data_IF_889464478915
#
_entry.id   IF_889464478915
#
_cell.length_a   1.000
_cell.length_b   1.000
_cell.length_c   1.000
_cell.angle_alpha   90.00
_cell.angle_beta   90.00
_cell.angle_gamma   90.00
#
_symmetry.space_group_name_H-M   'P 1'
#
loop_
_entity.id
_entity.type
_entity.pdbx_description
1 polymer ?
#
# COMPACT_ATOMS: atom_id res chain seq x y z
N UNK A 1 57.43 23.90 -62.13
CA UNK A 1 56.89 22.79 -62.04
C UNK A 1 55.63 22.24 -62.35
N UNK A 2 55.12 20.93 -63.09
CA UNK A 2 54.95 20.37 -63.90
C UNK A 2 53.41 20.73 -64.06
N UNK A 3 52.73 21.31 -64.89
CA UNK A 3 51.46 20.56 -65.81
C UNK A 3 50.89 19.52 -65.43
N UNK A 4 49.16 19.95 -65.74
CA UNK A 4 47.34 19.31 -65.64
C UNK A 4 47.67 18.53 -66.86
N UNK A 5 47.22 17.19 -66.33
CA UNK A 5 45.57 17.09 -67.26
C UNK A 5 45.23 15.54 -67.69
N UNK A 6 44.67 14.98 -67.06
CA UNK A 6 43.58 13.72 -67.71
C UNK A 6 43.95 12.65 -67.53
N UNK A 7 43.56 11.26 -67.50
CA UNK A 7 41.86 11.38 -67.25
C UNK A 7 41.47 9.62 -67.24
N UNK A 8 40.34 9.29 -66.97
CA UNK A 8 39.28 8.06 -67.21
C UNK A 8 38.53 7.58 -66.33
N UNK A 9 37.54 7.06 -66.44
CA UNK A 9 36.27 6.17 -66.05
C UNK A 9 35.94 5.32 -65.20
N UNK A 10 34.89 5.92 -64.35
CA UNK A 10 34.02 4.82 -63.67
C UNK A 10 33.34 3.37 -64.39
N UNK A 11 32.84 2.58 -63.95
CA UNK A 11 31.85 2.10 -62.90
C UNK A 11 31.89 1.07 -62.41
N UNK A 12 30.58 0.90 -61.46
CA UNK A 12 29.69 -0.23 -60.97
C UNK A 12 29.37 0.09 -59.35
N UNK A 13 28.34 0.26 -58.71
CA UNK A 13 27.49 -0.37 -58.24
C UNK A 13 27.51 -1.21 -57.22
N UNK A 14 27.46 -1.04 -55.71
CA UNK A 14 26.98 -1.94 -55.32
C UNK A 14 26.42 -1.68 -53.56
N UNK A 15 24.89 -1.88 -54.19
CA UNK A 15 24.01 -1.96 -53.42
C UNK A 15 24.16 -3.08 -52.20
N UNK A 16 24.68 -2.53 -50.84
CA UNK A 16 24.45 -2.55 -49.60
C UNK A 16 23.35 -2.40 -48.40
N UNK A 17 22.65 -2.47 -48.47
CA UNK A 17 21.41 -2.49 -47.68
C UNK A 17 21.79 -3.47 -46.30
N UNK A 18 21.81 -2.51 -45.02
CA UNK A 18 22.23 -2.73 -44.04
C UNK A 18 21.18 -2.34 -42.98
N UNK A 19 19.86 -2.64 -42.69
CA UNK A 19 19.08 -2.24 -41.76
C UNK A 19 19.31 -1.41 -40.67
N UNK A 20 18.46 -0.48 -40.80
CA UNK A 20 18.44 0.67 -39.83
C UNK A 20 17.71 -0.11 -38.32
N UNK A 21 18.21 -0.57 -37.50
CA UNK A 21 17.95 -1.49 -36.06
C UNK A 21 17.09 -0.42 -35.72
N UNK A 22 15.43 -0.24 -35.72
CA UNK A 22 14.44 0.32 -35.03
C UNK A 22 14.31 -0.43 -33.35
N UNK A 23 14.99 0.07 -32.49
CA UNK A 23 14.75 0.02 -31.43
C UNK A 23 13.63 0.47 -31.33
N UNK A 24 12.41 -0.24 -31.39
CA UNK A 24 11.44 0.07 -30.63
C UNK A 24 11.06 -0.10 -29.52
N UNK A 25 10.83 1.79 -28.59
CA UNK A 25 10.70 1.76 -27.22
C UNK A 25 9.31 1.11 -27.37
N UNK A 26 9.11 -0.29 -26.71
CA UNK A 26 7.74 -1.07 -25.90
C UNK A 26 7.10 0.31 -25.07
N UNK A 27 6.14 0.12 -24.89
CA UNK A 27 5.56 0.83 -23.33
C UNK A 27 6.05 0.08 -22.24
N UNK A 28 7.27 0.87 -21.53
CA UNK A 28 7.21 0.44 -20.05
C UNK A 28 5.62 0.39 -19.55
N UNK A 29 4.73 -0.16 -19.55
CA UNK A 29 3.46 0.12 -18.50
C UNK A 29 4.36 -0.65 -17.21
N UNK A 30 5.03 0.30 -16.53
CA UNK A 30 4.95 0.25 -14.96
C UNK A 30 3.60 -0.26 -14.54
N UNK A 31 3.48 -1.66 -14.49
CA UNK A 31 2.52 -2.44 -13.83
C UNK A 31 3.01 -1.98 -11.99
N UNK A 32 2.10 -1.19 -11.60
CA UNK A 32 2.15 -1.17 -9.77
C UNK A 32 1.62 -2.26 -9.52
N UNK A 33 2.23 -3.42 -9.77
CA UNK A 33 2.14 -4.82 -9.13
C UNK A 33 2.65 -4.81 -7.70
N UNK A 34 1.92 -3.19 -7.03
CA UNK A 34 1.69 -3.88 -5.78
C UNK A 34 0.69 -5.19 -5.79
N UNK A 35 0.89 -5.86 -5.45
CA UNK A 35 0.58 -7.67 -5.05
C UNK A 35 0.51 -7.27 -3.81
N UNK A 36 -0.97 -6.60 -3.16
CA UNK A 36 -1.66 -6.75 -2.21
C UNK A 36 -2.40 -8.12 -2.53
N UNK A 37 -2.31 -8.61 -1.91
CA UNK A 37 -2.91 -9.88 -1.38
C UNK A 37 -4.64 -9.57 -1.68
N UNK A 38 -5.03 -10.12 -3.36
CA UNK A 38 -6.14 -9.84 -4.01
C UNK A 38 -7.56 -10.44 -2.70
N UNK A 39 -7.48 -10.37 -1.52
CA UNK A 39 -8.38 -10.33 -0.47
C UNK A 39 -8.47 -8.90 0.15
N UNK A 40 -9.76 -8.52 -0.39
CA UNK A 40 -10.24 -7.50 -0.08
C UNK A 40 -10.73 -7.81 1.25
N UNK A 41 -10.00 -6.27 2.14
CA UNK A 41 -10.23 -6.53 3.68
C UNK A 41 -11.80 -6.72 3.80
N UNK A 42 -12.54 -7.36 4.49
CA UNK A 42 -13.92 -7.54 4.60
C UNK A 42 -14.30 -6.27 5.24
N UNK A 43 -15.54 -5.73 4.80
CA UNK A 43 -16.53 -4.88 5.34
C UNK A 43 -17.17 -5.96 6.52
N UNK A 44 -17.43 -4.63 7.92
CA UNK A 44 -18.24 -5.25 8.55
C UNK A 44 -18.76 -3.67 9.32
N UNK A 45 -20.25 -3.87 9.34
CA UNK A 45 -21.26 -2.49 10.01
C UNK A 45 -20.55 -1.89 11.62
N UNK A 46 -20.34 -1.02 12.13
CA UNK A 46 -20.00 -1.18 13.38
C UNK A 46 -20.90 -2.10 14.61
N UNK A 47 -22.44 -1.48 13.98
CA UNK A 47 -23.44 -2.21 15.56
C UNK A 47 -23.44 -3.77 15.25
N UNK A 48 -22.34 -4.35 14.26
CA UNK A 48 -21.92 -5.46 13.94
C UNK A 48 -21.03 -6.82 15.12
N UNK A 49 -20.58 -5.20 15.95
CA UNK A 49 -19.34 -5.15 16.05
C UNK A 49 -19.50 -5.42 17.92
N UNK A 50 -18.91 -5.87 18.96
CA UNK A 50 -19.12 -5.26 19.93
C UNK A 50 -19.05 -4.10 20.96
N UNK A 51 -19.60 -3.97 21.36
CA UNK A 51 -20.23 -2.54 21.52
C UNK A 51 -18.77 -1.71 22.31
N UNK A 52 -18.35 -2.23 23.02
CA UNK A 52 -16.66 -1.61 23.20
C UNK A 52 -16.00 -1.53 21.93
N UNK A 53 -16.45 -1.80 20.89
CA UNK A 53 -15.80 -1.18 19.96
C UNK A 53 -16.47 0.27 18.83
N UNK A 54 -17.79 0.72 19.61
CA UNK A 54 -18.39 1.81 19.19
C UNK A 54 -17.95 2.74 20.26
N UNK A 55 -17.64 2.16 21.50
CA UNK A 55 -16.90 3.29 22.74
C UNK A 55 -16.05 3.65 22.31
N UNK A 56 -14.97 2.76 22.40
CA UNK A 56 -13.41 2.80 22.02
C UNK A 56 -13.54 4.22 20.64
N UNK A 57 -14.30 3.60 19.47
CA UNK A 57 -14.42 4.98 18.30
C UNK A 57 -14.71 5.75 19.11
N UNK A 58 -15.37 6.03 19.51
CA UNK A 58 -16.04 7.23 20.33
C UNK A 58 -14.92 8.54 21.09
N UNK A 59 -13.80 7.32 21.39
CA UNK A 59 -12.81 8.34 22.45
C UNK A 59 -11.67 8.50 21.03
N UNK A 60 -11.47 8.03 20.04
CA UNK A 60 -10.60 7.80 19.31
C UNK A 60 -10.70 8.82 18.52
N UNK A 61 -12.38 9.57 17.98
CA UNK A 61 -12.73 10.70 17.58
C UNK A 61 -12.69 11.81 18.65
N UNK A 62 -12.56 11.33 19.80
CA UNK A 62 -12.52 12.19 20.83
C UNK A 62 -11.38 12.55 21.20
N UNK A 63 -9.97 11.89 20.61
CA UNK A 63 -8.79 12.53 21.01
C UNK A 63 -8.39 11.86 22.17
N UNK A 64 -9.39 11.44 22.97
CA UNK A 64 -9.08 10.29 24.35
C UNK A 64 -10.08 11.32 25.46
N UNK A 65 -9.43 11.55 26.59
CA UNK A 65 -8.65 10.29 27.04
C UNK A 65 -8.74 8.61 26.79
N UNK A 66 -7.15 7.92 26.73
CA UNK A 66 -7.53 6.66 26.61
C UNK A 66 -7.06 5.91 27.28
N UNK A 67 -7.82 4.47 28.00
CA UNK A 67 -7.97 3.31 29.40
C UNK A 67 -6.69 3.03 29.65
N UNK A 68 -5.73 2.69 28.23
CA UNK A 68 -4.95 1.94 28.43
C UNK A 68 -3.35 3.04 27.73
N UNK A 69 -2.06 2.76 28.18
CA UNK A 69 -0.99 3.59 28.04
C UNK A 69 -0.30 3.00 26.21
N UNK A 70 -0.90 1.99 25.84
CA UNK A 70 -0.56 1.34 24.71
C UNK A 70 -1.20 2.15 23.32
N UNK A 71 -2.39 2.23 23.90
CA UNK A 71 -3.47 3.19 23.04
C UNK A 71 -3.15 4.47 22.34
N UNK A 72 -3.14 4.72 20.86
CA UNK A 72 -2.38 5.68 20.56
C UNK A 72 -1.63 5.61 19.68
N UNK A 73 -0.50 4.51 20.03
CA UNK A 73 0.84 4.04 19.87
C UNK A 73 0.70 3.73 18.15
N UNK A 74 1.53 3.80 17.36
CA UNK A 74 1.90 3.55 16.26
C UNK A 74 1.58 1.79 16.00
N UNK A 75 1.05 1.78 15.12
CA UNK A 75 0.62 0.09 14.64
C UNK A 75 2.03 0.01 13.33
N UNK A 76 2.58 -0.74 13.27
CA UNK A 76 3.91 -0.94 12.24
C UNK A 76 3.16 -1.65 10.75
N UNK A 77 2.34 -2.16 11.07
CA UNK A 77 2.02 -3.57 9.94
C UNK A 77 2.77 -4.34 9.28
N UNK A 78 3.84 -4.71 9.76
CA UNK A 78 4.84 -5.96 9.31
C UNK A 78 4.32 -6.71 8.85
N UNK A 79 3.19 -7.33 9.37
CA UNK A 79 2.64 -8.59 8.82
C UNK A 79 1.81 -8.12 7.45
N UNK A 80 1.91 -6.89 7.25
CA UNK A 80 1.17 -5.96 5.65
C UNK A 80 -0.34 -6.97 5.57
N UNK A 81 -1.26 -6.84 6.98
CA UNK A 81 -2.18 -6.74 6.86
C UNK A 81 -3.53 -6.04 6.20
N UNK A 82 -3.10 -4.78 6.81
CA UNK A 82 -3.21 -3.38 6.20
C UNK A 82 -2.61 -3.16 4.74
N UNK A 83 -3.55 -2.08 3.80
CA UNK A 83 -2.97 -1.82 3.20
C UNK A 83 -1.75 -0.64 3.52
N UNK A 84 -0.58 -0.82 2.49
CA UNK A 84 0.99 -0.25 2.57
C UNK A 84 0.81 0.78 2.65
N UNK A 85 1.15 1.79 3.40
CA UNK A 85 1.05 3.25 3.95
C UNK A 85 2.26 3.68 4.46
N UNK A 86 2.23 4.98 4.45
CA UNK A 86 3.84 5.05 5.30
C UNK A 86 3.73 4.97 6.60
N UNK A 87 5.53 4.65 7.39
CA UNK A 87 5.64 4.70 8.57
C UNK A 87 4.44 5.44 9.38
N UNK A 88 3.88 5.08 10.75
CA UNK A 88 3.30 6.12 11.63
C UNK A 88 1.62 6.54 10.75
N UNK A 89 1.19 5.75 9.68
CA UNK A 89 0.17 6.25 9.18
C UNK A 89 -1.25 5.51 10.21
N UNK A 90 -0.91 4.57 10.58
CA UNK A 90 -1.75 3.63 11.47
C UNK A 90 -1.50 3.47 13.17
N UNK A 91 -2.37 3.94 13.67
CA UNK A 91 -2.14 3.74 15.24
C UNK A 91 -3.07 2.81 15.72
N UNK A 92 -2.70 1.61 17.39
CA UNK A 92 -3.42 1.22 17.44
C UNK A 92 -4.63 1.58 18.70
N UNK A 93 -5.77 1.30 19.10
CA UNK A 93 -6.25 1.16 20.16
C UNK A 93 -7.05 0.11 20.94
N UNK A 94 -6.96 -0.06 22.02
CA UNK A 94 -7.50 -1.53 22.71
C UNK A 94 -9.37 -1.22 23.20
N UNK A 95 -9.74 -2.45 22.28
CA UNK A 95 -11.46 -2.72 22.63
C UNK A 95 -11.42 -3.29 23.75
N UNK A 96 -12.21 -3.04 24.86
CA UNK A 96 -12.05 -3.49 25.71
C UNK A 96 -13.10 -5.22 25.66
N UNK A 97 -12.42 -6.39 26.32
CA UNK A 97 -13.49 -7.15 26.52
C UNK A 97 -13.48 -7.32 28.05
N UNK A 98 -14.29 -7.69 28.16
CA UNK A 98 -15.92 -7.60 29.65
C UNK A 98 -14.99 -9.17 30.14
N UNK A 99 -14.68 -8.97 31.77
CA UNK A 99 -13.79 -9.85 32.12
C UNK A 99 -12.44 -10.09 32.45
N UNK A 100 -11.73 -9.86 31.42
CA UNK A 100 -10.33 -9.97 31.08
C UNK A 100 -9.47 -8.76 32.02
N UNK A 101 -8.31 -9.55 32.55
CA UNK A 101 -8.03 -8.95 33.30
C UNK A 101 -6.60 -8.38 32.79
N UNK A 102 -6.27 -7.63 31.91
CA UNK A 102 -5.53 -7.47 30.80
C UNK A 102 -6.02 -6.62 29.65
N UNK A 103 -5.36 -6.41 28.82
CA UNK A 103 -5.96 -5.75 27.50
C UNK A 103 -6.69 -6.42 26.36
N UNK A 104 -7.05 -8.20 26.80
CA UNK A 104 -7.50 -8.87 25.62
C UNK A 104 -6.69 -8.64 24.83
N UNK A 105 -7.45 -9.75 23.47
CA UNK A 105 -6.85 -9.46 22.05
C UNK A 105 -7.74 -8.74 21.22
N UNK A 106 -8.94 -7.58 21.66
CA UNK A 106 -9.37 -6.97 20.34
C UNK A 106 -8.76 -5.49 20.31
N UNK A 107 -8.92 -4.98 19.09
CA UNK A 107 -8.56 -3.81 18.74
C UNK A 107 -8.90 -3.38 17.68
N UNK A 108 -9.00 -1.80 17.80
CA UNK A 108 -9.50 -0.93 16.74
C UNK A 108 -7.56 -0.27 15.82
N UNK A 109 -7.68 -0.33 14.95
CA UNK A 109 -6.46 0.29 14.07
C UNK A 109 -7.34 1.44 13.17
N UNK A 110 -6.46 2.85 13.18
CA UNK A 110 -7.64 3.60 12.57
C UNK A 110 -6.29 4.45 11.63
N UNK A 111 -6.66 4.42 10.52
CA UNK A 111 -5.36 5.25 9.41
C UNK A 111 -5.14 6.67 10.11
N UNK A 112 -4.50 7.21 9.09
CA UNK A 112 -4.79 8.95 9.39
C UNK A 112 -6.18 9.43 8.74
N UNK A 113 -6.39 9.04 7.62
CA UNK A 113 -7.82 9.45 6.75
C UNK A 113 -9.19 9.02 7.09
N UNK A 114 -8.76 8.66 8.57
CA UNK A 114 -9.97 7.72 9.56
C UNK A 114 -10.56 6.61 8.87
N UNK A 115 -10.02 6.23 7.96
CA UNK A 115 -10.40 4.45 7.97
C UNK A 115 -10.16 3.81 9.36
N UNK A 116 -10.80 2.95 9.66
CA UNK A 116 -10.79 2.33 10.90
C UNK A 116 -10.95 0.89 10.64
N UNK A 117 -10.11 -0.15 11.28
CA UNK A 117 -10.05 -1.96 11.14
C UNK A 117 -10.55 -2.31 12.82
N UNK A 118 -11.15 -3.37 12.82
CA UNK A 118 -11.30 -3.80 14.03
C UNK A 118 -10.29 -5.72 13.91
N UNK A 119 -9.90 -5.56 14.65
CA UNK A 119 -9.59 -7.19 15.13
C UNK A 119 -10.17 -8.03 16.30
N UNK A 120 -10.23 -8.64 16.31
CA UNK A 120 -10.75 -9.81 17.41
C UNK A 120 -9.54 -10.63 18.12
N UNK A 121 -8.74 -11.21 17.14
CA UNK A 121 -7.47 -12.15 16.87
C UNK A 121 -6.33 -11.61 17.36
N UNK A 122 -5.92 -9.80 18.16
CA UNK A 122 -4.96 -9.56 17.99
C UNK A 122 -4.31 -9.85 16.72
N UNK A 123 -4.78 -8.67 15.63
CA UNK A 123 -3.97 -8.58 14.57
C UNK A 123 -3.39 -9.66 13.08
N UNK A 124 -4.48 -10.74 14.14
CA UNK A 124 -4.43 -11.72 12.78
C UNK A 124 -5.24 -11.68 11.46
N UNK A 125 -6.34 -11.05 11.84
CA UNK A 125 -7.25 -11.03 10.98
C UNK A 125 -7.99 -9.10 10.91
N UNK A 126 -8.38 -8.72 10.06
CA UNK A 126 -8.96 -7.60 9.85
C UNK A 126 -10.18 -7.58 9.20
N UNK A 127 -10.82 -6.54 10.40
CA UNK A 127 -12.54 -6.36 9.25
C UNK A 127 -13.03 -4.29 8.78
N UNK A 128 -12.48 -3.98 7.98
CA UNK A 128 -12.99 -2.81 7.59
C UNK A 128 -14.14 -2.42 8.39
N UNK A 129 -14.44 -1.08 9.25
CA UNK A 129 -15.68 -0.53 10.05
C UNK A 129 -16.14 0.37 9.04
N UNK A 130 -17.66 0.07 8.87
CA UNK A 130 -18.05 1.14 8.41
C UNK A 130 -19.73 1.46 9.32
N UNK A 131 -19.68 2.55 9.75
CA UNK A 131 -20.81 3.23 10.95
C UNK A 131 -21.58 3.83 9.93
#
# INVERSE_FOLDING_TARGET
>A
MKRLCGAKILPAVALVLAVVSSLASAPVIARDHYSYNDQAIQEVALSALPVEAGETLRLIKQGGPFPYTRDGAVFGNFEKRLPKKQRGYYHEYTVRTPGARNRGARRIVCGQAYECYYTGDHYETFKLIRE
#
